data_IF_657420070311
#
_entry.id   IF_657420070311
#
_cell.length_a   1.000
_cell.length_b   1.000
_cell.length_c   1.000
_cell.angle_alpha   90.00
_cell.angle_beta   90.00
_cell.angle_gamma   90.00
#
_symmetry.space_group_name_H-M   'P 1'
#
loop_
_entity.id
_entity.type
_entity.pdbx_description
1 polymer ?
#
# COMPACT_ATOMS: atom_id res chain seq x y z
N UNK A 1 -12.32 -3.43 -5.16
CA UNK A 1 -11.47 -2.18 -4.27
C UNK A 1 -12.11 -2.41 -3.02
N UNK A 2 -11.27 -2.24 -2.20
CA UNK A 2 -11.29 -1.70 -0.44
C UNK A 2 -10.65 -0.29 -0.24
N UNK A 3 -11.53 0.59 0.36
CA UNK A 3 -11.72 1.73 0.72
C UNK A 3 -11.33 1.47 2.19
N UNK A 4 -9.84 2.21 3.19
CA UNK A 4 -10.12 1.98 4.60
C UNK A 4 -10.24 3.54 5.33
N UNK A 5 -11.28 4.02 4.29
CA UNK A 5 -11.27 5.19 4.89
C UNK A 5 -10.26 6.51 4.29
N UNK A 6 -10.43 8.00 4.73
CA UNK A 6 -9.97 8.75 4.17
C UNK A 6 -8.70 8.68 2.66
N UNK A 7 -7.55 8.70 2.46
CA UNK A 7 -6.92 8.74 1.34
C UNK A 7 -6.38 7.32 0.64
N UNK A 8 -6.66 6.21 1.33
CA UNK A 8 -6.33 4.99 1.11
C UNK A 8 -7.37 3.83 0.47
N UNK A 9 -6.69 3.56 -0.56
CA UNK A 9 -7.43 2.50 -1.62
C UNK A 9 -6.37 1.52 -1.78
N UNK A 10 -7.04 -0.16 -1.60
CA UNK A 10 -6.83 -1.24 -2.00
C UNK A 10 -7.27 -2.33 -3.08
N UNK A 11 -6.05 -2.41 -3.81
CA UNK A 11 -6.71 -3.24 -5.14
C UNK A 11 -6.38 -4.50 -5.61
N UNK A 12 -6.77 -5.42 -5.46
CA UNK A 12 -6.76 -7.03 -5.57
C UNK A 12 -6.51 -8.22 -4.68
N UNK A 13 -7.04 -7.26 -3.52
CA UNK A 13 -6.89 -7.68 -1.85
C UNK A 13 -8.37 -8.30 -1.37
N UNK A 14 -9.26 -8.67 -2.43
CA UNK A 14 -10.83 -9.07 -1.78
C UNK A 14 -10.69 -10.24 -1.78
N UNK A 15 -9.61 -11.03 -2.47
CA UNK A 15 -9.76 -12.90 -2.06
C UNK A 15 -9.14 -13.19 -1.14
N UNK A 16 -8.52 -12.01 -0.31
CA UNK A 16 -7.73 -12.64 0.46
C UNK A 16 -8.40 -13.30 2.07
N UNK A 17 -8.04 -14.23 2.78
CA UNK A 17 -8.87 -14.88 3.90
C UNK A 17 -8.98 -13.50 4.74
N UNK A 18 -10.28 -13.55 5.72
CA UNK A 18 -10.40 -12.75 6.75
C UNK A 18 -8.79 -11.80 7.52
N UNK A 19 -8.31 -12.87 7.73
CA UNK A 19 -7.45 -12.44 8.71
C UNK A 19 -6.45 -11.78 8.00
N UNK A 20 -5.50 -12.48 7.19
CA UNK A 20 -4.67 -11.43 6.41
C UNK A 20 -4.98 -10.04 5.81
N UNK A 21 -6.41 -9.93 5.43
CA UNK A 21 -6.57 -8.89 5.01
C UNK A 21 -6.45 -7.64 6.25
N UNK A 22 -7.16 -8.28 7.68
CA UNK A 22 -7.03 -7.65 8.61
C UNK A 22 -5.14 -6.96 8.89
N UNK A 23 -4.58 -7.68 8.36
CA UNK A 23 -2.98 -7.31 8.95
C UNK A 23 -2.73 -6.35 7.77
N UNK A 24 -3.01 -6.72 6.66
CA UNK A 24 -2.97 -5.54 5.33
C UNK A 24 -3.29 -4.33 5.93
N UNK A 25 -4.53 -4.02 6.60
CA UNK A 25 -5.30 -3.19 6.75
C UNK A 25 -4.39 -2.35 8.06
N UNK A 26 -3.61 -2.96 8.64
CA UNK A 26 -2.92 -2.00 10.22
C UNK A 26 -1.58 -2.01 9.54
N UNK A 27 -0.65 -2.83 8.65
CA UNK A 27 0.38 -2.36 7.89
C UNK A 27 -0.06 -1.02 6.98
N UNK A 28 -0.87 -1.29 6.32
CA UNK A 28 -0.99 -0.19 5.38
C UNK A 28 -1.48 1.31 6.31
N UNK A 29 -2.35 1.22 7.01
CA UNK A 29 -2.46 2.50 8.02
C UNK A 29 -1.77 2.52 8.75
N UNK A 30 -0.67 2.22 9.23
CA UNK A 30 0.29 2.74 10.16
C UNK A 30 1.13 3.19 9.05
N UNK A 31 1.79 2.45 8.09
CA UNK A 31 2.28 3.32 7.07
C UNK A 31 2.21 4.55 6.29
N UNK A 32 0.91 4.74 5.77
CA UNK A 32 0.00 5.60 5.50
C UNK A 32 0.06 7.12 6.48
N UNK A 33 -0.04 6.62 7.65
CA UNK A 33 0.09 7.44 8.68
C UNK A 33 1.47 8.33 9.00
N UNK A 34 2.56 7.44 8.58
CA UNK A 34 3.54 8.00 8.82
C UNK A 34 4.04 8.67 7.52
N UNK A 35 3.93 8.34 6.50
CA UNK A 35 3.89 9.27 5.00
C UNK A 35 3.42 9.90 5.02
N UNK A 36 2.09 10.31 5.22
CA UNK A 36 1.59 11.55 5.84
C UNK A 36 2.04 12.42 6.68
N UNK A 37 2.39 11.95 7.32
CA UNK A 37 2.95 12.91 8.55
C UNK A 37 3.98 13.54 8.10
N UNK A 38 5.11 12.78 6.93
CA UNK A 38 6.51 13.26 6.78
C UNK A 38 6.35 14.13 5.17
N UNK A 39 5.06 13.80 4.47
CA UNK A 39 4.98 14.10 3.47
C UNK A 39 4.24 15.49 3.18
N UNK A 40 4.76 16.77 3.08
CA UNK A 40 3.78 17.90 2.44
C UNK A 40 2.90 17.55 1.49
N UNK A 41 1.69 18.02 1.37
CA UNK A 41 0.64 17.57 0.61
C UNK A 41 0.20 16.33 0.05
N UNK A 42 0.03 15.61 1.28
CA UNK A 42 -0.53 14.10 0.54
C UNK A 42 -1.79 13.78 0.43
N UNK A 43 -2.34 13.74 -0.53
CA UNK A 43 -3.17 13.48 -1.20
C UNK A 43 -3.61 12.17 -1.25
N UNK A 44 -2.83 10.91 -1.70
CA UNK A 44 -3.66 9.65 -1.61
C UNK A 44 -2.38 8.42 -1.90
N UNK A 45 -2.97 7.35 -1.37
CA UNK A 45 -2.24 6.34 -1.53
C UNK A 45 -2.90 5.02 -2.27
N UNK A 46 -2.36 4.57 -3.43
CA UNK A 46 -3.56 3.03 -4.01
C UNK A 46 -2.54 2.19 -3.68
N UNK A 47 -2.70 1.13 -3.11
CA UNK A 47 -1.72 -0.13 -3.42
C UNK A 47 -2.27 -1.39 -4.01
N UNK A 48 -1.87 -2.17 -4.87
CA UNK A 48 -2.45 -2.86 -6.00
C UNK A 48 -1.91 -4.17 -5.59
N UNK A 49 -2.05 -5.52 -5.50
CA UNK A 49 -2.04 -6.89 -5.49
C UNK A 49 -2.00 -7.18 -7.11
N UNK A 50 -0.79 -7.63 -7.37
CA UNK A 50 -1.12 -7.91 -8.70
C UNK A 50 -1.80 -9.91 -8.85
N UNK A 51 -2.50 -9.91 -9.52
CA UNK A 51 -3.63 -11.10 -9.45
C UNK A 51 -3.03 -12.19 -10.21
N UNK A 52 -2.21 -12.28 -10.76
CA UNK A 52 -0.69 -12.86 -11.44
C UNK A 52 -0.14 -13.49 -10.89
N UNK A 53 0.33 -12.54 -10.11
CA UNK A 53 1.53 -12.96 -8.96
C UNK A 53 1.63 -12.02 -7.49
N UNK A 54 0.81 -12.69 -6.56
CA UNK A 54 -0.11 -12.13 -5.62
C UNK A 54 1.29 -12.13 -4.74
N UNK A 55 2.47 -12.02 -4.74
CA UNK A 55 3.57 -11.75 -4.08
C UNK A 55 4.21 -10.50 -4.71
N UNK A 56 3.79 -9.90 -5.42
CA UNK A 56 4.42 -8.59 -6.43
C UNK A 56 2.99 -7.41 -5.94
N UNK A 57 3.33 -6.14 -5.06
CA UNK A 57 2.53 -5.13 -5.08
C UNK A 57 3.62 -3.57 -5.39
N UNK A 58 2.49 -2.88 -5.88
CA UNK A 58 2.31 -1.94 -6.78
C UNK A 58 1.69 -0.68 -5.28
N UNK A 59 2.45 0.34 -5.61
CA UNK A 59 2.29 1.70 -5.12
C UNK A 59 2.49 2.58 -5.27
N UNK A 60 1.15 3.28 -5.35
CA UNK A 60 1.20 4.82 -6.14
C UNK A 60 0.82 6.01 -5.00
N UNK A 61 1.79 6.77 -4.83
CA UNK A 61 1.71 7.61 -3.69
C UNK A 61 1.26 9.28 -4.53
N UNK A 62 0.53 9.46 -4.49
CA UNK A 62 -0.12 11.17 -5.09
C UNK A 62 0.25 12.17 -3.36
N UNK A 63 1.08 13.14 -4.21
CA UNK A 63 1.56 13.98 -3.64
C UNK A 63 1.68 15.46 -4.08
N UNK A 64 1.40 16.86 -3.82
CA UNK A 64 1.89 17.53 -4.53
C UNK A 64 1.51 17.51 -6.36
N UNK A 65 0.38 17.50 -6.59
CA UNK A 65 0.22 16.37 -8.11
C UNK A 65 0.60 15.94 -8.33
N UNK A 66 2.09 14.99 -8.06
CA UNK A 66 2.82 14.43 -8.39
C UNK A 66 2.60 12.68 -8.14
N UNK A 67 2.78 12.14 -8.92
CA UNK A 67 2.34 10.36 -8.68
C UNK A 67 4.25 9.98 -8.79
N UNK A 68 4.31 9.66 -7.23
CA UNK A 68 5.22 8.55 -7.38
C UNK A 68 5.24 6.78 -7.10
N UNK A 69 5.72 6.53 -7.45
CA UNK A 69 5.31 4.39 -7.98
C UNK A 69 6.84 3.98 -7.24
N UNK A 70 6.00 2.96 -6.77
CA UNK A 70 7.13 1.85 -5.91
C UNK A 70 6.68 0.45 -6.14
N UNK A 71 7.65 -0.29 -6.76
CA UNK A 71 7.10 -1.90 -6.56
C UNK A 71 8.20 -3.13 -5.92
N UNK A 72 7.87 -3.65 -5.20
CA UNK A 72 8.16 -4.93 -4.77
C UNK A 72 7.40 -5.72 -5.04
N UNK A 73 8.80 -7.28 -4.74
CA UNK A 73 8.12 -8.49 -4.82
C UNK A 73 8.77 -9.24 -3.56
N UNK A 74 8.09 -10.28 -3.49
CA UNK A 74 8.45 -10.75 -1.79
C UNK A 74 7.91 -12.40 -2.02
N UNK A 75 8.43 -12.81 -1.57
CA UNK A 75 8.16 -15.29 -0.95
C UNK A 75 6.41 -15.03 -0.75
N UNK A 76 6.21 -13.28 0.26
CA UNK A 76 5.34 -13.44 1.08
C UNK A 76 4.87 -12.01 0.94
N UNK A 77 3.23 -11.93 0.79
CA UNK A 77 2.83 -10.69 0.56
C UNK A 77 2.88 -9.78 1.78
N UNK A 78 3.11 -10.07 2.85
CA UNK A 78 3.30 -8.95 3.92
C UNK A 78 4.78 -8.29 4.00
N UNK A 79 5.79 -8.93 3.17
CA UNK A 79 7.20 -8.75 3.35
C UNK A 79 6.91 -7.90 1.50
N UNK A 80 6.71 -8.30 0.85
CA UNK A 80 6.76 -7.52 -0.31
C UNK A 80 5.68 -6.20 -0.04
N UNK A 81 4.96 -6.13 0.94
CA UNK A 81 3.81 -4.78 0.98
C UNK A 81 4.45 -3.93 1.93
N UNK A 82 5.54 -4.63 3.18
CA UNK A 82 6.82 -3.71 3.73
C UNK A 82 7.57 -3.02 2.83
N UNK A 83 8.05 -4.03 1.93
CA UNK A 83 9.24 -3.59 1.23
C UNK A 83 9.04 -2.05 0.29
N UNK A 84 7.45 -2.43 0.09
CA UNK A 84 6.82 -1.99 -1.32
C UNK A 84 7.05 0.10 -0.29
N UNK A 85 6.21 -0.31 0.46
CA UNK A 85 5.57 1.14 1.29
C UNK A 85 7.43 1.74 2.37
N UNK A 86 7.96 1.13 2.40
CA UNK A 86 9.55 1.40 3.43
C UNK A 86 10.32 2.43 1.92
N UNK A 87 10.13 2.36 0.95
CA UNK A 87 10.83 3.05 0.09
C UNK A 87 10.19 4.63 0.09
N UNK A 88 9.13 4.44 0.76
CA UNK A 88 8.79 5.84 0.21
C UNK A 88 9.13 7.04 2.04
N UNK A 89 9.91 6.27 2.98
CA UNK A 89 10.27 6.89 4.21
C UNK A 89 11.99 6.84 4.04
N UNK A 90 12.55 6.52 3.01
CA UNK A 90 13.91 6.25 3.05
C UNK A 90 14.37 7.57 2.84
#
# INVERSE_FOLDING_TARGET
>A
MIELGGNITLEGFENLEPGALVIVKKVVGNYTKKISNNIANFERILILLDREDQNNIKVKLHKNGEIEMQEASDSNLFFALDKALSKFNS
#
